data_IF_319897272775
#
_entry.id   IF_319897272775
#
_cell.length_a   1.000
_cell.length_b   1.000
_cell.length_c   1.000
_cell.angle_alpha   90.00
_cell.angle_beta   90.00
_cell.angle_gamma   90.00
#
_symmetry.space_group_name_H-M   'P 1'
#
loop_
_entity.id
_entity.type
_entity.pdbx_description
1 polymer ?
#
# COMPACT_ATOMS: atom_id res chain seq x y z
N UNK A 1 20.03 -3.28 11.22
CA UNK A 1 21.50 -3.14 10.02
C UNK A 1 20.87 -3.06 8.50
N UNK A 2 21.80 -2.23 8.00
CA UNK A 2 21.15 -2.38 6.59
C UNK A 2 22.14 -2.96 6.15
N UNK A 3 21.19 -3.71 4.78
CA UNK A 3 21.47 -4.59 3.78
C UNK A 3 21.71 -4.19 2.34
N UNK A 4 22.96 -3.90 2.02
CA UNK A 4 23.42 -3.83 0.62
C UNK A 4 22.38 -4.74 -0.31
N UNK A 5 22.08 -4.15 -1.64
CA UNK A 5 21.61 -4.79 -2.47
C UNK A 5 22.14 -4.13 -4.12
N UNK A 6 22.62 -4.94 -4.82
CA UNK A 6 22.90 -4.89 -6.48
C UNK A 6 21.68 -5.21 -7.44
N UNK A 7 21.42 -3.88 -8.40
CA UNK A 7 20.06 -4.31 -9.19
C UNK A 7 20.83 -4.05 -10.47
N UNK A 8 20.25 -4.68 -11.31
CA UNK A 8 20.68 -3.96 -12.83
C UNK A 8 19.22 -3.92 -13.61
N UNK A 9 19.35 -2.42 -13.99
CA UNK A 9 18.17 -2.10 -14.89
C UNK A 9 18.20 -2.61 -16.20
N UNK A 10 16.96 -2.55 -17.23
CA UNK A 10 17.35 -2.70 -18.85
C UNK A 10 17.38 -0.82 -18.90
N UNK A 11 17.88 -0.55 -19.97
CA UNK A 11 18.44 0.61 -20.89
C UNK A 11 17.31 1.20 -20.67
N UNK A 12 16.25 0.84 -21.26
CA UNK A 12 14.98 1.99 -21.15
C UNK A 12 14.37 2.46 -19.86
N UNK A 13 14.25 1.47 -18.84
CA UNK A 13 13.84 1.43 -17.17
C UNK A 13 14.96 2.27 -16.63
N UNK A 14 16.34 2.26 -16.98
CA UNK A 14 17.62 3.01 -16.31
C UNK A 14 16.61 4.45 -16.64
N UNK A 15 16.62 4.85 -18.39
CA UNK A 15 16.26 6.33 -18.67
C UNK A 15 15.30 7.02 -17.87
N UNK A 16 14.25 5.91 -17.92
CA UNK A 16 12.76 6.22 -17.13
C UNK A 16 12.80 6.59 -16.33
N UNK A 17 13.42 5.96 -14.71
CA UNK A 17 14.24 6.37 -13.49
C UNK A 17 15.22 7.45 -13.17
N UNK A 18 16.40 7.76 -14.28
CA UNK A 18 16.77 9.08 -14.21
C UNK A 18 16.07 10.29 -14.28
N UNK A 19 15.40 10.09 -15.89
CA UNK A 19 13.79 11.49 -15.84
C UNK A 19 13.31 11.58 -14.52
N UNK A 20 12.98 10.75 -14.01
CA UNK A 20 11.73 10.84 -12.84
C UNK A 20 13.10 11.22 -11.72
N UNK A 21 14.04 10.62 -11.04
CA UNK A 21 14.62 11.39 -9.69
C UNK A 21 14.85 12.85 -10.20
N UNK A 22 15.39 13.35 -11.44
CA UNK A 22 15.92 14.95 -11.85
C UNK A 22 14.46 15.26 -11.29
N UNK A 23 13.42 15.00 -12.66
CA UNK A 23 12.32 15.70 -12.34
C UNK A 23 11.82 16.00 -11.11
N UNK A 24 11.98 15.12 -10.38
CA UNK A 24 11.18 14.98 -8.73
C UNK A 24 12.75 15.05 -7.45
N UNK A 25 13.47 15.63 -8.00
CA UNK A 25 14.23 16.44 -7.05
C UNK A 25 14.57 15.28 -6.05
N UNK A 26 15.02 13.89 -6.57
CA UNK A 26 15.33 12.70 -5.96
C UNK A 26 16.28 12.16 -5.83
N UNK A 27 16.95 11.40 -4.76
CA UNK A 27 17.58 10.83 -5.06
C UNK A 27 17.67 9.28 -6.04
N UNK A 28 18.09 8.65 -6.91
CA UNK A 28 17.93 7.00 -7.36
C UNK A 28 17.32 6.22 -5.73
N UNK A 29 18.52 6.13 -4.44
CA UNK A 29 18.07 5.58 -3.20
C UNK A 29 16.71 5.79 -2.73
N UNK A 30 16.38 7.06 -2.69
CA UNK A 30 14.92 7.20 -1.84
C UNK A 30 13.71 6.56 -2.80
N UNK A 31 13.56 7.01 -4.15
CA UNK A 31 13.20 6.20 -5.24
C UNK A 31 12.93 5.03 -4.49
N UNK A 32 14.09 4.31 -4.87
CA UNK A 32 13.80 2.59 -4.80
C UNK A 32 13.35 2.30 -3.42
N UNK A 33 13.74 2.96 -2.35
CA UNK A 33 13.00 2.54 -1.08
C UNK A 33 11.88 2.52 -0.96
N UNK A 34 11.12 3.95 -1.59
CA UNK A 34 9.60 4.39 -1.85
C UNK A 34 9.26 3.11 -2.55
N UNK A 35 9.51 3.31 -3.49
CA UNK A 35 9.04 1.78 -4.33
C UNK A 35 8.63 0.74 -4.04
N UNK A 36 10.04 0.34 -3.60
CA UNK A 36 9.81 -0.80 -2.44
C UNK A 36 8.51 -1.03 -1.86
N UNK A 37 8.75 0.09 -0.35
CA UNK A 37 7.93 0.50 0.53
C UNK A 37 6.39 0.15 0.05
N UNK A 38 6.29 0.55 -1.04
CA UNK A 38 4.85 1.22 -1.45
C UNK A 38 4.12 -0.45 -2.00
N UNK A 39 4.77 -1.04 -2.44
CA UNK A 39 4.38 -2.65 -3.57
C UNK A 39 4.11 -3.47 -2.13
N UNK A 40 5.27 -3.42 -1.19
CA UNK A 40 4.96 -4.33 0.31
C UNK A 40 3.71 -3.93 1.03
N UNK A 41 3.69 -2.38 1.06
CA UNK A 41 2.44 -2.20 1.80
C UNK A 41 1.42 -2.21 1.25
N UNK A 42 1.31 -1.95 -0.67
CA UNK A 42 -0.06 -2.45 -1.13
C UNK A 42 0.29 -4.38 -1.18
N UNK A 43 0.42 -5.05 -1.03
CA UNK A 43 0.31 -6.70 -0.82
C UNK A 43 -0.09 -6.88 0.38
N UNK A 44 0.40 -5.66 1.40
CA UNK A 44 -0.22 -6.60 2.81
C UNK A 44 -1.96 -5.79 3.05
N UNK A 45 -2.13 -4.67 2.16
CA UNK A 45 -3.61 -4.12 1.95
C UNK A 45 -4.17 -5.31 1.45
N UNK A 46 -3.91 -5.58 -0.01
CA UNK A 46 -4.82 -6.70 -0.49
C UNK A 46 -4.97 -8.38 0.38
N UNK A 47 -3.98 -8.41 1.15
CA UNK A 47 -4.44 -9.70 1.87
C UNK A 47 -5.58 -8.98 3.17
N UNK A 48 -4.87 -7.92 3.73
CA UNK A 48 -6.38 -6.90 4.34
C UNK A 48 -7.52 -7.17 4.38
N UNK A 49 -7.67 -6.75 2.91
CA UNK A 49 -9.23 -6.79 1.84
C UNK A 49 -9.39 -8.35 1.62
N UNK A 50 -8.84 -9.09 1.19
CA UNK A 50 -9.03 -10.73 1.10
C UNK A 50 -9.70 -11.21 1.78
N UNK A 51 -8.81 -10.65 3.23
CA UNK A 51 -9.44 -11.72 4.33
C UNK A 51 -10.53 -10.88 5.02
N UNK A 52 -10.23 -9.92 5.15
CA UNK A 52 -12.23 -9.09 5.31
C UNK A 52 -13.50 -9.64 4.20
N UNK A 53 -12.97 -9.78 3.25
CA UNK A 53 -13.92 -10.25 2.10
C UNK A 53 -14.73 -11.80 2.34
N UNK A 54 -13.63 -12.46 2.65
CA UNK A 54 -13.87 -13.58 3.36
C UNK A 54 -14.78 -13.91 4.54
N UNK A 55 -14.53 -13.23 5.18
CA UNK A 55 -15.23 -13.03 6.83
C UNK A 55 -16.37 -12.38 6.37
N UNK A 56 -16.70 -11.34 5.11
CA UNK A 56 -18.21 -10.69 5.12
C UNK A 56 -18.68 -11.59 4.39
N UNK A 57 -17.99 -12.54 3.97
CA UNK A 57 -19.25 -13.70 2.39
C UNK A 57 -19.34 -14.60 3.58
N UNK A 58 -18.52 -15.04 4.66
CA UNK A 58 -18.91 -15.85 5.64
C UNK A 58 -20.73 -15.84 6.53
N UNK A 59 -20.12 -14.46 6.98
CA UNK A 59 -21.99 -13.68 7.55
C UNK A 59 -23.06 -13.42 6.58
N UNK A 60 -22.58 -13.74 4.80
CA UNK A 60 -23.77 -14.21 4.21
C UNK A 60 -24.16 -12.59 3.80
N UNK A 61 -22.76 -11.46 3.84
CA UNK A 61 -22.37 -10.45 2.90
C UNK A 61 -23.79 -9.22 4.26
N UNK A 62 -23.65 -9.29 5.37
CA UNK A 62 -24.74 -8.63 6.24
C UNK A 62 -23.81 -7.26 6.43
N UNK A 63 -24.47 -6.33 6.35
CA UNK A 63 -24.10 -4.95 6.46
C UNK A 63 -25.00 -4.35 7.58
N UNK A 64 -24.18 -3.37 8.17
CA UNK A 64 -24.92 -2.63 9.40
C UNK A 64 -26.02 -1.53 8.96
N UNK A 65 -26.44 -0.66 9.40
CA UNK A 65 -26.99 0.33 9.42
C UNK A 65 -25.66 1.70 9.89
N UNK A 66 -26.08 2.54 9.68
CA UNK A 66 -24.92 4.25 9.98
C UNK A 66 -24.86 4.02 11.66
N UNK A 67 -26.06 4.28 12.22
CA UNK A 67 -26.16 4.10 13.87
C UNK A 67 -25.42 3.41 14.13
N UNK A 68 -25.95 2.12 14.39
CA UNK A 68 -25.55 0.58 13.98
C UNK A 68 -23.46 0.85 14.07
N UNK A 69 -22.97 1.57 13.18
CA UNK A 69 -21.63 1.10 13.14
C UNK A 69 -20.99 2.63 13.96
N UNK A 70 -21.82 3.44 13.84
CA UNK A 70 -21.32 4.50 14.90
C UNK A 70 -21.01 3.98 16.37
N UNK A 71 -22.26 3.11 16.93
CA UNK A 71 -22.19 2.82 18.29
C UNK A 71 -20.94 1.76 18.26
N UNK A 72 -20.55 0.92 17.83
CA UNK A 72 -19.57 -0.28 17.37
C UNK A 72 -18.25 0.82 17.39
N UNK A 73 -17.95 1.62 16.63
CA UNK A 73 -16.91 2.62 16.69
C UNK A 73 -16.26 3.33 17.40
N UNK A 74 -17.75 3.51 18.26
CA UNK A 74 -17.40 4.40 19.56
C UNK A 74 -17.55 6.20 19.54
N UNK A 75 -18.49 6.12 18.00
CA UNK A 75 -18.67 7.52 17.40
C UNK A 75 -19.83 8.00 17.78
N UNK A 76 -20.62 7.69 18.51
CA UNK A 76 -22.14 7.86 18.79
C UNK A 76 -22.43 9.28 19.82
N UNK A 77 -21.66 9.63 20.25
CA UNK A 77 -21.58 10.52 21.32
C UNK A 77 -21.71 12.18 20.26
N UNK A 78 -21.24 12.33 19.00
CA UNK A 78 -21.72 13.39 18.15
C UNK A 78 -22.96 13.71 17.67
#
# INVERSE_FOLDING_TARGET
MAKEISIHFDNKTDILLQKYIEKHNLSEEEFIKQAVAKELEDWIDIQAADSSYQSWKKDDFKTKNWHDSLKELGLDDQ
#
